data_IF_035062549995
#
_entry.id   IF_035062549995
#
_cell.length_a   1.000
_cell.length_b   1.000
_cell.length_c   1.000
_cell.angle_alpha   90.00
_cell.angle_beta   90.00
_cell.angle_gamma   90.00
#
_symmetry.space_group_name_H-M   'P 1'
#
loop_
_entity.id
_entity.type
_entity.pdbx_description
1 polymer ?
#
# COMPACT_ATOMS: atom_id res chain seq x y z
N UNK A 1 -2.61 2.13 -11.00
CA UNK A 1 -3.75 2.97 -10.41
C UNK A 1 -3.53 3.05 -9.00
N UNK A 2 -4.52 4.17 -8.33
CA UNK A 2 -3.40 4.51 -7.16
C UNK A 2 -4.56 3.67 -5.60
N UNK A 3 -4.49 3.39 -5.11
CA UNK A 3 -5.07 2.60 -3.75
C UNK A 3 -5.02 3.97 -2.70
N UNK A 4 -5.49 3.97 -1.31
CA UNK A 4 -5.41 5.23 -0.26
C UNK A 4 -6.05 4.62 0.62
N UNK A 5 -4.98 4.41 1.90
CA UNK A 5 -4.82 3.57 3.13
C UNK A 5 -5.45 4.97 4.56
N UNK A 6 -6.83 4.55 4.93
CA UNK A 6 -6.79 5.84 5.78
C UNK A 6 -6.88 4.61 7.42
N UNK A 7 -6.60 5.52 8.51
CA UNK A 7 -6.33 6.79 8.89
C UNK A 7 -5.06 7.34 8.73
N UNK A 8 -3.97 6.28 7.93
CA UNK A 8 -2.69 6.68 7.57
C UNK A 8 -2.20 7.89 6.96
N UNK A 9 -3.10 7.95 5.82
CA UNK A 9 -2.96 9.17 4.62
C UNK A 9 -1.84 8.27 3.99
N UNK A 10 -2.35 7.44 3.45
CA UNK A 10 -0.98 6.85 2.26
C UNK A 10 -1.52 6.20 1.17
N UNK A 11 -0.67 7.28 0.20
CA UNK A 11 -1.26 6.75 -1.61
C UNK A 11 -0.24 5.65 -1.87
N UNK A 12 -0.84 4.55 -2.21
CA UNK A 12 -0.04 3.72 -3.47
C UNK A 12 -0.35 3.58 -4.50
N UNK A 13 0.58 3.23 -5.76
CA UNK A 13 0.79 3.33 -6.47
C UNK A 13 0.86 2.04 -7.20
N UNK A 14 0.14 1.07 -7.71
CA UNK A 14 0.21 -0.43 -7.48
C UNK A 14 0.17 -1.07 -9.31
N UNK A 15 0.63 -2.30 -9.78
CA UNK A 15 0.80 -2.61 -11.25
C UNK A 15 -0.01 -3.98 -10.67
N UNK A 16 -0.43 -4.50 -10.53
CA UNK A 16 -0.91 -5.80 -10.40
C UNK A 16 -1.42 -6.44 -8.82
N UNK A 17 -2.21 -7.49 -8.87
CA UNK A 17 -2.65 -8.06 -7.61
C UNK A 17 -1.74 -8.24 -6.35
N UNK A 18 -0.51 -9.02 -6.93
CA UNK A 18 0.67 -8.78 -5.83
C UNK A 18 0.95 -8.02 -5.13
N UNK A 19 1.32 -6.49 -6.04
CA UNK A 19 1.40 -5.33 -4.90
C UNK A 19 -0.03 -4.91 -4.08
N UNK A 20 -1.40 -5.60 -4.35
CA UNK A 20 -2.07 -5.21 -3.55
C UNK A 20 -2.28 -6.64 -2.14
N UNK A 21 -2.13 -7.57 -2.19
CA UNK A 21 -1.42 -8.52 -1.55
C UNK A 21 -0.29 -8.09 -0.32
N UNK A 22 0.33 -7.23 -0.95
CA UNK A 22 1.60 -7.10 -0.22
C UNK A 22 1.14 -5.84 0.57
N UNK A 23 0.59 -4.88 0.29
CA UNK A 23 0.03 -3.46 0.92
C UNK A 23 -1.14 -3.82 1.81
N UNK A 24 -1.93 -5.30 2.07
CA UNK A 24 -2.80 -5.82 2.65
C UNK A 24 -2.23 -6.33 3.90
N UNK A 25 -1.23 -7.19 3.25
CA UNK A 25 -0.09 -7.90 4.52
C UNK A 25 1.12 -7.41 5.12
N UNK A 26 1.23 -6.35 4.54
CA UNK A 26 2.57 -5.71 5.12
C UNK A 26 2.13 -4.51 5.70
N UNK A 27 0.79 -3.99 5.51
CA UNK A 27 0.80 -2.63 5.72
C UNK A 27 -0.66 -2.53 6.91
N UNK A 28 -1.46 -3.11 6.28
CA UNK A 28 -3.04 -3.29 6.94
C UNK A 28 -2.84 -4.49 7.77
N UNK A 29 -2.40 -5.59 8.12
CA UNK A 29 -2.08 -6.42 8.74
C UNK A 29 -0.78 -6.19 9.95
N UNK A 30 0.26 -5.64 9.14
CA UNK A 30 1.59 -5.96 9.84
C UNK A 30 2.37 -4.19 10.15
N UNK A 31 1.31 -3.00 9.66
CA UNK A 31 1.67 -1.79 10.09
C UNK A 31 2.48 -1.59 9.74
N UNK A 32 3.05 -1.84 8.69
CA UNK A 32 4.09 -1.31 8.10
C UNK A 32 4.00 -1.04 6.80
N UNK A 33 4.73 0.33 6.33
CA UNK A 33 4.21 0.77 4.88
C UNK A 33 5.19 0.24 3.69
N UNK A 34 4.89 -0.05 2.30
CA UNK A 34 5.31 -0.12 1.47
C UNK A 34 5.55 0.65 0.54
N UNK A 35 7.31 0.96 0.95
CA UNK A 35 7.66 2.13 0.63
C UNK A 35 7.67 2.37 -0.90
N UNK A 36 8.61 0.78 -1.53
CA UNK A 36 8.55 1.23 -2.92
C UNK A 36 7.15 1.44 -3.79
N UNK A 37 5.62 1.37 -3.51
CA UNK A 37 4.86 1.47 -4.19
C UNK A 37 4.64 2.98 -3.57
N UNK A 38 4.92 3.61 -2.71
CA UNK A 38 4.29 5.30 -1.75
C UNK A 38 4.36 6.03 -3.08
N UNK A 39 3.37 7.02 -3.38
CA UNK A 39 3.63 7.56 -4.34
C UNK A 39 4.19 9.08 -3.43
N UNK A 40 5.38 9.95 -4.25
CA UNK A 40 5.81 11.14 -3.74
C UNK A 40 4.48 12.45 -4.49
#
# INVERSE_FOLDING_TARGET
PVAVVYPDDVWYQYIDEEDVDEIIESHLMGGKEVERLIIK
#
